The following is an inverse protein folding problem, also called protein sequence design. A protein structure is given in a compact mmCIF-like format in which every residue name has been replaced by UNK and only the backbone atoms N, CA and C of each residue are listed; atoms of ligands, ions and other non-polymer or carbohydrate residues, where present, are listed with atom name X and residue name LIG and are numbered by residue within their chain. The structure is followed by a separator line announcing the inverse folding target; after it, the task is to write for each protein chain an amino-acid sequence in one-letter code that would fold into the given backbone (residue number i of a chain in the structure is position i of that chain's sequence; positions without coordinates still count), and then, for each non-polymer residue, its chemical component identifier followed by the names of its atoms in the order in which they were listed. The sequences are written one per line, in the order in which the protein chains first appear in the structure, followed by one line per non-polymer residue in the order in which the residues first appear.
data_IF_472965111907
#
_entry.id   IF_472965111907
#
_cell.length_a   1.000
_cell.length_b   1.000
_cell.length_c   1.000
_cell.angle_alpha   90.00
_cell.angle_beta   90.00
_cell.angle_gamma   90.00
#
_symmetry.space_group_name_H-M   'P 1'
#
loop_
_entity.id
_entity.type
_entity.pdbx_description
1 polymer ?
#
# COMPACT_ATOMS: atom_id res chain seq x y z
N UNK A 1 -4.27 -10.32 -22.69
CA UNK A 1 -4.30 -10.61 -21.49
C UNK A 1 -3.35 -10.52 -20.53
N UNK A 2 -2.06 -10.99 -20.73
CA UNK A 2 -0.49 -11.43 -20.01
C UNK A 2 -0.48 -9.88 -20.03
N UNK A 3 -0.17 -9.26 -21.19
CA UNK A 3 0.71 -7.92 -21.90
C UNK A 3 0.08 -7.58 -21.03
N UNK A 4 -1.61 -6.56 -21.16
CA UNK A 4 -2.02 -5.91 -20.47
C UNK A 4 -1.78 -5.74 -18.84
N UNK A 5 -1.58 -7.00 -17.90
CA UNK A 5 -1.68 -6.94 -16.60
C UNK A 5 -0.63 -6.71 -16.50
N UNK A 6 0.40 -6.86 -17.19
CA UNK A 6 2.06 -6.77 -16.67
C UNK A 6 1.92 -5.28 -17.28
N UNK A 7 1.55 -4.61 -17.76
CA UNK A 7 1.49 -2.81 -18.37
C UNK A 7 0.69 -2.05 -17.49
N UNK A 8 -0.22 -3.05 -16.98
CA UNK A 8 -1.07 -1.85 -15.50
C UNK A 8 -0.25 -1.83 -14.16
N UNK A 9 0.39 -2.97 -14.01
CA UNK A 9 1.25 -3.59 -12.45
C UNK A 9 2.21 -1.81 -12.51
N UNK A 10 3.13 -1.74 -13.89
CA UNK A 10 3.93 -1.18 -14.18
C UNK A 10 3.48 0.42 -13.93
N UNK A 11 2.32 0.75 -14.64
CA UNK A 11 1.44 1.99 -14.36
C UNK A 11 1.18 2.36 -12.98
N UNK A 12 0.72 1.21 -12.44
CA UNK A 12 0.58 1.41 -10.69
C UNK A 12 1.92 1.67 -10.10
N UNK A 13 3.28 1.06 -10.44
CA UNK A 13 4.46 1.63 -9.46
C UNK A 13 4.46 2.50 -10.15
N UNK A 14 4.81 3.48 -10.89
CA UNK A 14 4.20 5.01 -11.47
C UNK A 14 3.80 5.86 -10.59
N UNK A 15 2.40 5.15 -10.61
CA UNK A 15 1.48 6.06 -9.50
C UNK A 15 2.32 6.41 -8.12
N UNK A 16 2.77 4.87 -7.68
CA UNK A 16 2.91 5.04 -6.16
C UNK A 16 3.74 5.84 -5.93
N UNK A 17 5.45 5.95 -6.94
CA UNK A 17 6.47 6.33 -6.67
C UNK A 17 5.75 8.25 -6.94
N UNK A 18 4.80 8.70 -7.37
CA UNK A 18 4.86 9.94 -7.87
C UNK A 18 3.64 10.23 -6.68
N UNK A 19 3.04 9.37 -6.18
CA UNK A 19 2.07 9.96 -5.40
C UNK A 19 2.45 9.62 -3.69
N UNK A 20 3.49 8.91 -3.45
CA UNK A 20 3.42 8.33 -2.00
C UNK A 20 4.85 8.49 -1.33
N UNK A 21 5.60 9.59 -1.75
CA UNK A 21 6.51 10.03 -1.53
C UNK A 21 6.47 11.64 -0.69
N UNK A 22 5.14 12.09 -0.64
CA UNK A 22 5.19 13.18 0.40
C UNK A 22 3.46 12.85 1.72
N UNK A 23 3.65 13.39 2.62
CA UNK A 23 2.41 13.28 3.68
C UNK A 23 0.95 13.73 3.22
N UNK A 24 0.74 13.90 1.76
CA UNK A 24 -0.59 14.29 1.08
C UNK A 24 -1.55 13.24 2.07
N UNK A 25 -3.23 13.71 1.83
CA UNK A 25 -4.42 12.91 2.44
C UNK A 25 -4.13 12.15 1.38
N UNK A 26 -3.76 12.19 0.07
CA UNK A 26 -3.97 11.52 -1.04
C UNK A 26 -2.65 10.25 -1.15
N UNK A 27 -1.67 10.24 -0.67
CA UNK A 27 -0.96 9.54 -0.03
C UNK A 27 -0.98 8.37 0.80
N UNK A 28 -1.72 9.13 2.12
CA UNK A 28 -1.82 8.23 2.91
C UNK A 28 -3.19 7.18 2.49
N UNK A 29 -3.84 7.26 1.77
CA UNK A 29 -4.90 6.81 1.61
C UNK A 29 -4.86 5.55 0.36
N UNK A 30 -3.90 5.96 -0.21
CA UNK A 30 -3.17 5.15 -1.11
C UNK A 30 -2.19 4.22 -0.19
N UNK A 31 -1.23 4.58 0.19
CA UNK A 31 -0.45 3.94 1.18
C UNK A 31 -1.42 3.27 2.57
N UNK A 32 -2.68 3.24 2.88
CA UNK A 32 -3.31 2.32 3.63
C UNK A 32 -4.29 1.55 2.74
N UNK A 33 -4.55 1.75 1.44
CA UNK A 33 -5.26 0.84 0.65
C UNK A 33 -4.71 -0.28 -0.04
N UNK A 34 -3.21 -0.50 -0.28
CA UNK A 34 -2.05 -1.14 -0.55
C UNK A 34 -2.04 -2.36 0.60
N UNK A 35 -1.47 -1.40 1.92
CA UNK A 35 -1.31 -2.12 3.27
C UNK A 35 -2.41 -3.08 3.39
N UNK A 36 -3.83 -2.12 3.39
CA UNK A 36 -4.88 -3.25 3.95
C UNK A 36 -5.24 -4.28 3.29
N UNK A 37 -4.59 -4.39 1.93
CA UNK A 37 -5.01 -5.60 0.76
C UNK A 37 -4.06 -6.57 1.00
N UNK A 38 -2.40 -5.95 1.44
CA UNK A 38 -1.64 -7.14 1.24
C UNK A 38 -1.82 -8.07 2.75
N UNK A 39 -1.70 -7.56 4.25
CA UNK A 39 -1.41 -7.98 5.29
C UNK A 39 -2.83 -8.08 5.94
N UNK A 40 -4.09 -8.21 5.30
CA UNK A 40 -5.39 -8.35 4.91
C UNK A 40 -6.05 -7.73 6.90
N UNK A 41 -5.73 -6.26 6.46
CA UNK A 41 -5.63 -5.48 7.92
C UNK A 41 -7.24 -5.19 7.94
N UNK A 42 -7.59 -4.82 8.86
CA UNK A 42 -9.03 -4.35 9.47
C UNK A 42 -8.66 -2.74 9.07
N UNK A 43 -8.13 -2.31 9.88
CA UNK A 43 -7.55 -0.85 10.35
C UNK A 43 -5.46 -0.86 9.98
N UNK A 44 -5.45 0.19 9.23
CA UNK A 44 -3.84 0.42 8.76
C UNK A 44 -3.79 2.27 9.55
N UNK A 45 -3.04 2.22 10.48
CA UNK A 45 -2.38 3.65 11.24
C UNK A 45 -1.51 4.11 10.64
N UNK A 46 -0.86 4.95 10.06
CA UNK A 46 0.14 5.19 9.55
C UNK A 46 0.71 6.93 10.38
N UNK A 47 1.22 6.51 10.93
CA UNK A 47 2.12 8.24 11.49
C UNK A 47 3.18 8.17 11.13
N UNK A 48 3.62 9.34 10.97
CA UNK A 48 5.53 9.75 10.89
C UNK A 48 5.86 10.79 11.86
N UNK A 49 7.10 10.61 12.28
CA UNK A 49 7.93 10.95 13.11
C UNK A 49 9.34 11.21 12.30
N UNK A 50 9.66 12.50 12.23
CA UNK A 50 10.71 12.67 11.23
C UNK A 50 10.68 12.29 9.82
N UNK A 51 11.79 11.70 9.35
CA UNK A 51 11.81 10.50 8.03
C UNK A 51 11.11 8.68 8.16
N UNK A 52 10.47 9.10 9.77
CA UNK A 52 10.35 7.43 9.72
C UNK A 52 8.70 7.22 9.61
N UNK A 53 8.33 6.15 8.88
CA UNK A 53 6.76 6.00 9.06
C UNK A 53 6.44 4.83 9.73
N UNK A 54 5.48 5.02 11.23
CA UNK A 54 5.42 4.02 11.91
C UNK A 54 3.55 3.31 11.60
N UNK A 55 3.84 2.00 11.19
CA UNK A 55 2.74 1.75 10.17
C UNK A 55 2.13 0.88 11.49
N UNK A 56 1.13 1.05 11.98
CA UNK A 56 0.48 -0.52 13.02
C UNK A 56 -1.12 -0.71 12.15
N UNK A 57 -1.22 -1.92 12.02
CA UNK A 57 -2.23 -2.67 11.25
C UNK A 57 -2.83 -3.84 12.13
N UNK A 58 -3.86 -3.73 12.42
CA UNK A 58 -4.90 -4.72 13.17
C UNK A 58 -5.39 -5.84 11.68
N UNK A 59 -5.58 -6.88 12.26
CA UNK A 59 -6.01 -8.28 11.48
C UNK A 59 -7.12 -8.05 11.73
N UNK A 60 -7.54 -8.37 10.20
CA UNK A 60 -9.22 -8.69 10.16
C UNK A 60 -9.32 -9.55 11.45
N UNK A 61 -8.71 -10.95 11.32
CA UNK A 61 -9.27 -12.25 11.52
C UNK A 61 -9.28 -12.24 13.33
N UNK A 62 -8.56 -11.06 14.18
CA UNK A 62 -8.46 -11.11 15.88
C UNK A 62 -8.48 -9.30 16.07
N UNK A 63 -9.20 -9.27 17.09
CA UNK A 63 -9.67 -8.07 17.75
C UNK A 63 -8.65 -8.16 18.85
N UNK A 64 -7.33 -8.97 19.30
CA UNK A 64 -6.46 -8.99 20.09
C UNK A 64 -5.30 -8.05 20.12
N UNK A 65 -4.91 -7.01 20.80
CA UNK A 65 -4.10 -5.91 20.48
C UNK A 65 -1.96 -6.76 20.27
N UNK A 66 -2.44 -7.56 21.14
CA UNK A 66 -1.13 -9.10 20.78
C UNK A 66 -0.67 -9.27 19.29
N UNK A 67 -1.94 -9.29 18.19
CA UNK A 67 -2.11 -9.72 16.94
C UNK A 67 -1.77 -8.07 16.23
N UNK A 68 -1.47 -7.00 16.82
CA UNK A 68 -1.27 -6.04 15.97
C UNK A 68 0.10 -6.17 15.62
N UNK A 69 0.19 -5.67 14.15
CA UNK A 69 1.43 -5.64 13.54
C UNK A 69 2.34 -4.23 13.50
N UNK A 70 3.10 -4.01 14.09
CA UNK A 70 3.61 -2.81 13.99
C UNK A 70 5.01 -2.73 13.05
N UNK A 71 4.79 -1.89 11.78
CA UNK A 71 6.27 -1.94 11.28
C UNK A 71 6.75 -0.37 10.96
N UNK A 72 8.33 -0.02 11.19
CA UNK A 72 8.79 1.27 10.92
C UNK A 72 9.62 1.02 9.54
N UNK A 73 8.95 1.79 8.05
CA UNK A 73 9.45 2.08 7.12
C UNK A 73 9.95 3.21 7.02
N UNK A 74 11.72 3.88 6.49
CA UNK A 74 11.89 5.12 6.30
C UNK A 74 10.88 5.99 4.98
N UNK A 75 10.74 7.06 5.24
CA UNK A 75 10.24 8.08 3.90
C UNK A 75 10.31 7.12 2.53
N UNK A 76 11.31 7.74 2.40
CA UNK A 76 12.36 7.46 1.63
C UNK A 76 11.96 6.07 0.88
N UNK A 77 11.84 5.16 1.43
CA UNK A 77 11.69 3.46 0.80
C UNK A 77 10.27 3.28 1.01
N UNK A 78 8.88 4.05 1.12
CA UNK A 78 7.76 3.35 1.35
C UNK A 78 7.36 3.22 0.01
N UNK A 79 7.79 3.59 -0.98
CA UNK A 79 6.94 3.85 -2.55
C UNK A 79 7.76 1.94 -2.81
N UNK A 80 8.88 1.46 -2.35
CA UNK A 80 9.57 0.67 -3.05
C UNK A 80 9.20 -0.90 -2.14
N UNK A 81 8.55 -0.16 -0.58
CA UNK A 81 7.94 -1.22 -0.04
C UNK A 81 6.53 -1.56 -0.58
N UNK A 82 6.06 -0.79 -0.56
CA UNK A 82 4.62 -1.06 -1.31
C UNK A 82 4.66 -1.53 -2.62
N UNK A 83 5.11 -1.45 -3.64
CA UNK A 83 5.34 -1.90 -4.52
C UNK A 83 6.24 -3.69 -4.56
N UNK A 84 7.18 -3.93 -3.45
CA UNK A 84 7.25 -4.90 -3.29
C UNK A 84 6.25 -5.81 -2.42
N UNK A 85 4.94 -4.85 -1.77
CA UNK A 85 3.90 -5.87 -1.31
C UNK A 85 2.57 -6.23 -2.24
N UNK A 86 2.94 -5.64 -3.07
CA UNK A 86 2.32 -5.69 -4.56
C UNK A 86 2.82 -6.96 -5.61
N UNK A 87 3.89 -7.30 -5.54
CA UNK A 87 4.78 -8.01 -6.19
C UNK A 87 4.48 -9.78 -5.54
N UNK A 88 4.21 -9.43 -4.22
CA UNK A 88 4.30 -10.90 -3.57
C UNK A 88 2.85 -11.13 -2.79
N UNK A 89 2.12 -10.29 -3.90
CA UNK A 89 0.39 -10.59 -3.63
C UNK A 89 -0.01 -10.75 -4.81
N UNK A 90 0.19 -12.48 -5.22
CA UNK A 90 -0.05 -12.80 -6.97
C UNK A 90 -1.73 -12.97 -6.95
N UNK A 91 -2.31 -13.16 -5.61
CA UNK A 91 -3.91 -13.22 -5.31
C UNK A 91 -4.72 -11.91 -5.18
N UNK A 92 -3.82 -10.37 -5.81
CA UNK A 92 -4.52 -9.45 -5.29
C UNK A 92 -4.24 -8.45 -7.09
N UNK A 93 -4.40 -9.16 -8.12
CA UNK A 93 -4.32 -8.45 -9.15
C UNK A 93 -5.41 -7.90 -9.85
N UNK A 94 -6.89 -8.05 -9.30
CA UNK A 94 -7.75 -7.19 -9.59
C UNK A 94 -7.73 -6.13 -9.01
N UNK A 95 -7.83 -6.41 -7.42
CA UNK A 95 -7.50 -4.91 -6.35
C UNK A 95 -6.61 -4.04 -7.10
N UNK A 96 -5.57 -4.45 -7.18
CA UNK A 96 -4.38 -3.84 -8.04
C UNK A 96 -4.39 -2.89 -9.53
N UNK A 97 -5.21 -3.49 -9.83
CA UNK A 97 -5.96 -3.72 -11.27
C UNK A 97 -6.74 -2.38 -11.37
N UNK A 98 -8.02 -2.60 -10.37
CA UNK A 98 -9.37 -1.65 -10.11
C UNK A 98 -8.65 -0.21 -9.97
N UNK A 99 -7.52 -0.26 -8.75
CA UNK A 99 -6.78 0.70 -7.86
C UNK A 99 -6.22 1.88 -9.06
N UNK A 100 -5.40 0.83 -10.28
CA UNK A 100 -5.07 1.39 -10.97
C UNK A 100 -6.29 2.37 -11.44
N UNK A 101 -7.18 2.04 -12.05
CA UNK A 101 -8.33 3.05 -13.01
C UNK A 101 -8.61 4.00 -11.99
N UNK A 102 -8.55 3.34 -10.66
CA UNK A 102 -9.49 4.34 -9.95
C UNK A 102 -8.46 6.01 -9.82
N UNK A 103 -7.33 5.61 -9.75
CA UNK A 103 -5.66 6.44 -9.22
C UNK A 103 -5.96 7.13 -10.66
N UNK A 104 -5.81 7.12 -12.04
CA UNK A 104 -5.77 7.44 -13.33
C UNK A 104 -7.04 8.22 -13.54
N UNK A 105 -8.18 8.16 -12.97
CA UNK A 105 -9.52 8.69 -13.70
C UNK A 105 -9.51 10.10 -12.62
N UNK A 106 -9.17 9.90 -11.15
CA UNK A 106 -9.05 10.52 -10.42
C UNK A 106 -7.62 11.48 -9.74
#
# INVERSE_FOLDING_TARGET
MQTESKNIIANLFQLIDQNCKDNSARSRIIQKAILKKFFKASEVLITQTEDILHITMKPILSSAPEAELTLEVPQKQIASFLQNCIKNDPKGSSFYTNMTYYLVSH
#
